data_IF_855590161699
#
_entry.id   IF_855590161699
#
_cell.length_a   1.000
_cell.length_b   1.000
_cell.length_c   1.000
_cell.angle_alpha   90.00
_cell.angle_beta   90.00
_cell.angle_gamma   90.00
#
_symmetry.space_group_name_H-M   'P 1'
#
loop_
_entity.id
_entity.type
_entity.pdbx_description
1 polymer ?
#
# COMPACT_ATOMS: atom_id res chain seq x y z
N UNK A 1 49.13 -3.18 -8.12
CA UNK A 1 48.18 -3.05 -6.87
C UNK A 1 48.41 -1.68 -5.89
N UNK A 2 49.56 -1.31 -5.57
CA UNK A 2 50.22 -0.06 -4.71
C UNK A 2 49.44 1.31 -5.20
N UNK A 3 49.68 1.50 -6.69
CA UNK A 3 49.17 2.39 -7.30
C UNK A 3 47.77 2.45 -7.80
N UNK A 4 46.98 1.83 -7.86
CA UNK A 4 45.45 1.16 -7.75
C UNK A 4 44.61 1.80 -6.44
N UNK A 5 45.65 1.92 -5.06
CA UNK A 5 44.75 1.75 -3.92
C UNK A 5 44.34 3.66 -3.63
N UNK A 6 42.91 3.76 -3.97
CA UNK A 6 42.88 5.15 -3.61
C UNK A 6 42.78 5.15 -2.30
N UNK A 7 42.73 4.65 -1.22
CA UNK A 7 43.57 4.83 0.22
C UNK A 7 44.60 5.55 0.79
N UNK A 8 45.48 5.20 -0.05
CA UNK A 8 47.14 5.80 0.36
C UNK A 8 47.26 6.60 -0.18
N UNK A 9 47.88 8.09 0.81
CA UNK A 9 48.76 9.27 0.26
C UNK A 9 49.81 8.87 -0.29
N UNK A 10 49.95 10.32 -1.32
CA UNK A 10 51.15 9.44 -2.25
C UNK A 10 52.67 9.75 -1.88
N UNK A 11 53.04 10.11 -0.52
CA UNK A 11 54.14 10.01 0.26
C UNK A 11 54.26 8.67 1.02
N UNK A 12 52.95 8.24 1.37
CA UNK A 12 53.19 6.16 1.67
C UNK A 12 53.20 5.77 0.94
N UNK A 13 52.80 5.72 -0.43
CA UNK A 13 53.08 4.97 -1.45
C UNK A 13 54.62 5.14 -2.20
N UNK A 14 54.85 6.49 -2.03
CA UNK A 14 56.79 6.27 -2.21
C UNK A 14 57.26 5.62 -1.27
N UNK A 15 57.34 5.59 -0.19
CA UNK A 15 57.70 5.03 1.41
C UNK A 15 57.23 3.15 0.69
N UNK A 16 56.25 2.76 0.62
CA UNK A 16 55.82 1.71 0.38
C UNK A 16 56.86 1.02 -1.25
N UNK A 17 56.73 1.48 -1.97
CA UNK A 17 57.62 1.39 -3.17
C UNK A 17 59.10 1.06 -2.80
N UNK A 18 59.68 2.06 -1.99
CA UNK A 18 60.90 1.88 -1.69
C UNK A 18 61.39 0.71 -0.55
N UNK A 19 60.30 0.16 0.36
CA UNK A 19 60.54 -1.11 1.13
C UNK A 19 60.38 -2.35 -0.02
N UNK A 20 59.35 -2.06 -0.90
CA UNK A 20 59.42 -3.22 -2.05
C UNK A 20 60.27 -3.62 -2.39
N UNK A 21 61.43 -2.57 -3.04
CA UNK A 21 62.56 -2.39 -4.28
C UNK A 21 63.56 -3.04 -3.19
N UNK A 22 63.86 -2.83 -1.67
CA UNK A 22 64.65 -2.90 -0.64
C UNK A 22 64.59 -4.49 -0.18
N UNK A 23 63.63 -4.91 -0.95
CA UNK A 23 63.95 -6.78 -0.21
C UNK A 23 64.78 -7.01 -1.24
N UNK A 24 65.75 -8.07 -0.76
CA UNK A 24 67.10 -8.14 -0.34
C UNK A 24 67.34 -10.21 -0.88
N UNK A 25 66.33 -10.72 -0.50
CA UNK A 25 65.83 -12.25 -0.64
C UNK A 25 64.65 -12.57 -0.49
N UNK A 26 63.79 -13.87 -0.40
CA UNK A 26 62.87 -14.28 -0.53
C UNK A 26 62.75 -15.60 -0.61
N UNK A 27 62.63 -16.65 0.54
CA UNK A 27 62.60 -17.97 0.79
C UNK A 27 61.10 -18.52 1.63
N UNK A 28 61.12 -19.81 0.88
CA UNK A 28 59.80 -20.32 1.72
C UNK A 28 59.92 -21.59 2.50
N UNK A 29 59.46 -21.17 3.75
CA UNK A 29 60.38 -22.38 4.99
C UNK A 29 58.61 -23.04 5.38
N UNK A 30 59.03 -24.54 5.62
CA UNK A 30 57.68 -25.04 5.91
C UNK A 30 56.92 -24.28 5.59
N UNK A 31 55.86 -23.52 4.28
CA UNK A 31 54.61 -22.96 4.70
C UNK A 31 54.56 -20.92 4.77
N UNK A 32 55.69 -20.85 5.31
CA UNK A 32 55.93 -19.47 5.62
C UNK A 32 57.07 -18.98 4.57
N UNK A 33 56.30 -17.55 4.09
CA UNK A 33 57.16 -16.67 3.46
C UNK A 33 58.53 -15.59 4.04
N UNK A 34 59.62 -16.39 4.35
CA UNK A 34 60.63 -15.10 4.73
C UNK A 34 61.13 -14.66 3.69
N UNK A 35 60.78 -13.26 4.73
CA UNK A 35 61.22 -11.82 3.18
C UNK A 35 62.57 -10.88 4.09
N UNK A 36 63.44 -11.20 3.61
CA UNK A 36 64.91 -10.18 3.80
C UNK A 36 64.52 -9.02 3.62
N UNK A 37 64.76 -7.78 3.90
CA UNK A 37 65.08 -6.45 3.44
C UNK A 37 66.28 -5.88 4.11
N UNK A 38 66.59 -4.67 3.25
CA UNK A 38 67.08 -3.74 4.04
C UNK A 38 67.57 -3.56 5.29
N UNK A 39 68.35 -3.19 6.25
CA UNK A 39 68.19 -3.02 7.01
C UNK A 39 68.27 -1.97 7.92
N UNK A 40 68.15 -1.16 6.19
CA UNK A 40 67.73 0.89 6.90
C UNK A 40 66.25 1.30 6.78
N UNK A 41 65.93 0.43 5.80
CA UNK A 41 64.59 0.49 5.16
C UNK A 41 63.62 -0.34 6.11
N UNK A 42 64.05 -1.47 6.54
CA UNK A 42 63.31 -2.16 7.27
C UNK A 42 63.41 -1.21 9.42
N UNK A 43 64.09 -0.66 9.58
CA UNK A 43 64.34 0.18 10.99
C UNK A 43 63.21 1.43 9.95
N UNK A 44 62.83 2.20 9.39
CA UNK A 44 62.40 2.90 9.18
C UNK A 44 61.09 2.64 9.40
N UNK A 45 60.03 1.85 8.99
CA UNK A 45 59.15 0.72 8.70
C UNK A 45 58.75 0.13 9.98
N UNK A 46 59.52 -0.38 10.67
CA UNK A 46 59.38 -1.37 12.13
C UNK A 46 60.01 -0.87 13.40
N UNK A 47 60.69 -0.14 12.76
CA UNK A 47 61.74 0.94 14.27
C UNK A 47 62.87 -0.15 14.56
N UNK A 48 64.12 -0.23 15.59
CA UNK A 48 65.32 -0.69 15.80
C UNK A 48 65.12 -1.56 16.69
N UNK A 49 64.20 -1.92 17.39
CA UNK A 49 63.76 -2.86 18.16
C UNK A 49 63.57 -4.34 18.03
N UNK A 50 63.53 -4.33 16.75
CA UNK A 50 63.11 -5.66 16.29
C UNK A 50 63.74 -6.59 15.14
N UNK A 51 64.48 -7.81 15.52
CA UNK A 51 64.92 -8.18 14.18
C UNK A 51 64.25 -8.80 13.60
N UNK A 52 62.77 -9.38 13.41
CA UNK A 52 62.06 -9.54 12.12
C UNK A 52 60.28 -9.48 12.69
N UNK A 53 59.54 -9.16 11.87
CA UNK A 53 58.07 -9.05 11.79
C UNK A 53 57.50 -9.81 11.21
N UNK A 54 56.38 -10.81 12.19
CA UNK A 54 55.76 -12.05 12.01
C UNK A 54 53.70 -11.06 11.17
N UNK A 55 53.73 -11.48 10.01
CA UNK A 55 52.09 -11.37 9.59
C UNK A 55 51.78 -12.77 9.05
N UNK A 56 51.02 -13.06 9.32
CA UNK A 56 49.87 -14.42 9.15
C UNK A 56 50.95 -15.81 8.27
N UNK A 57 51.54 -15.42 7.58
CA UNK A 57 52.11 -16.62 6.85
C UNK A 57 53.23 -16.03 6.60
N UNK A 58 53.79 -14.58 6.43
CA UNK A 58 54.94 -13.88 6.26
C UNK A 58 55.77 -13.47 7.47
N UNK A 59 57.02 -13.71 6.80
CA UNK A 59 58.30 -13.21 8.27
C UNK A 59 59.02 -12.09 7.46
N UNK A 60 58.75 -10.79 8.08
CA UNK A 60 59.67 -9.65 7.54
C UNK A 60 60.93 -10.00 8.21
N UNK A 61 62.53 -9.81 7.68
CA UNK A 61 63.25 -10.25 8.53
C UNK A 61 64.59 -9.38 8.08
N UNK A 62 65.27 -8.50 9.11
CA UNK A 62 66.20 -7.10 8.90
C UNK A 62 67.38 -8.15 8.46
N UNK A 63 67.89 -7.37 7.20
CA UNK A 63 69.30 -7.91 6.96
C UNK A 63 70.48 -7.86 8.12
N UNK A 64 71.21 -8.85 7.72
CA UNK A 64 72.29 -8.48 8.57
C UNK A 64 72.53 -9.41 10.03
N UNK A 65 71.15 -9.47 10.56
CA UNK A 65 70.69 -10.07 11.98
C UNK A 65 70.75 -11.78 11.62
N UNK A 66 71.78 -12.49 12.22
CA UNK A 66 71.62 -13.99 12.56
C UNK A 66 70.75 -14.30 13.67
N UNK A 67 70.76 -13.67 14.47
CA UNK A 67 69.88 -14.43 16.27
C UNK A 67 68.20 -13.85 16.11
N UNK A 68 67.45 -14.66 15.46
CA UNK A 68 66.17 -14.51 15.30
C UNK A 68 65.22 -14.43 16.18
N UNK A 69 65.44 -13.82 17.74
CA UNK A 69 65.42 -13.72 19.29
C UNK A 69 64.09 -12.56 19.48
N UNK A 70 63.88 -11.84 18.48
CA UNK A 70 62.83 -10.48 19.04
C UNK A 70 62.02 -10.88 18.03
N UNK A 71 61.46 -11.46 17.74
CA UNK A 71 60.52 -11.18 16.22
C UNK A 71 58.97 -10.64 16.67
N UNK A 72 58.46 -9.36 16.66
CA UNK A 72 57.07 -9.08 16.82
C UNK A 72 56.38 -9.68 15.90
N UNK A 73 54.83 -9.14 15.94
CA UNK A 73 53.75 -9.19 15.03
C UNK A 73 54.05 -7.67 14.35
N UNK A 74 53.39 -7.82 13.20
CA UNK A 74 53.00 -6.64 12.33
C UNK A 74 51.66 -6.26 12.52
N UNK A 75 51.50 -4.48 12.89
CA UNK A 75 50.11 -4.58 13.38
C UNK A 75 49.65 -3.45 12.54
N UNK A 76 48.50 -3.91 11.91
CA UNK A 76 47.53 -3.60 10.60
C UNK A 76 47.08 -2.00 11.26
N UNK A 77 46.56 -1.33 10.13
CA UNK A 77 46.09 -0.10 10.36
C UNK A 77 44.56 -0.11 11.23
N UNK A 78 44.09 -1.31 10.98
CA UNK A 78 42.64 -1.46 11.54
C UNK A 78 43.17 -1.52 13.18
N UNK A 79 44.07 -2.70 13.44
CA UNK A 79 43.98 -2.99 14.50
C UNK A 79 44.43 -1.53 15.58
N UNK A 80 45.73 -1.08 14.77
CA UNK A 80 45.76 0.78 15.68
C UNK A 80 44.67 1.48 15.47
N UNK A 81 43.94 1.81 14.73
CA UNK A 81 42.32 2.62 14.67
C UNK A 81 41.87 1.96 15.38
N UNK A 82 41.53 0.14 15.89
CA UNK A 82 40.55 -0.02 17.13
C UNK A 82 41.00 0.48 18.21
N UNK A 83 42.69 0.17 18.68
CA UNK A 83 43.29 0.70 19.64
C UNK A 83 42.87 2.11 20.14
N UNK A 84 43.02 2.80 18.95
CA UNK A 84 43.00 4.64 19.05
C UNK A 84 41.17 4.76 19.52
N UNK A 85 40.72 3.93 18.91
CA UNK A 85 39.27 4.10 18.87
C UNK A 85 38.80 3.40 21.14
N UNK A 86 39.39 2.44 20.98
CA UNK A 86 39.19 2.00 22.05
C UNK A 86 40.49 2.99 23.64
N UNK A 87 41.45 3.87 23.27
CA UNK A 87 42.33 4.60 23.83
C UNK A 87 41.08 6.08 24.18
N UNK A 88 40.44 6.57 23.26
CA UNK A 88 39.79 7.52 22.94
C UNK A 88 38.48 7.28 23.91
N UNK A 89 37.97 5.91 24.07
CA UNK A 89 36.60 5.68 24.89
C UNK A 89 37.65 5.94 26.11
N UNK A 90 38.35 5.10 26.52
CA UNK A 90 38.63 5.10 27.72
C UNK A 90 39.06 6.43 28.41
N UNK A 91 40.22 7.38 27.59
CA UNK A 91 40.21 8.32 28.20
C UNK A 91 38.74 9.64 28.22
N UNK A 92 37.60 8.84 27.60
CA UNK A 92 36.50 10.07 27.61
C UNK A 92 35.86 9.33 29.36
N UNK A 93 36.19 7.77 29.59
CA UNK A 93 35.37 7.47 30.63
C UNK A 93 36.11 8.01 31.70
N UNK A 94 37.45 7.88 31.93
CA UNK A 94 38.91 8.59 32.81
C UNK A 94 38.31 10.34 33.50
N UNK A 95 37.65 10.89 32.03
CA UNK A 95 37.40 12.47 32.03
C UNK A 95 36.02 12.61 32.58
N UNK A 96 35.07 11.31 32.85
CA UNK A 96 33.29 11.86 33.44
C UNK A 96 32.68 12.64 32.52
N UNK A 97 33.21 12.26 30.91
CA UNK A 97 32.19 13.02 29.63
C UNK A 97 30.48 12.22 29.94
N UNK A 98 29.31 12.79 30.02
CA UNK A 98 28.07 12.30 30.29
C UNK A 98 27.22 11.60 28.41
N UNK A 99 28.17 11.52 27.43
CA UNK A 99 27.92 11.06 26.45
C UNK A 99 28.19 9.93 26.00
N UNK A 100 28.58 9.00 27.22
CA UNK A 100 29.13 7.85 26.56
C UNK A 100 28.15 6.87 27.11
N UNK A 101 27.53 6.52 25.75
CA UNK A 101 26.00 5.62 26.41
C UNK A 101 26.68 4.21 26.49
N UNK A 102 26.75 3.52 27.49
CA UNK A 102 27.03 2.34 28.03
C UNK A 102 26.01 1.52 27.34
N UNK A 103 25.94 0.27 26.53
CA UNK A 103 24.40 -0.31 26.70
C UNK A 103 24.06 -1.11 27.76
N UNK A 104 23.65 -0.42 28.07
CA UNK A 104 23.50 -0.88 29.82
C UNK A 104 22.79 -2.87 29.75
N UNK A 105 23.07 -3.30 30.29
CA UNK A 105 22.82 -4.66 30.02
C UNK A 105 20.93 -5.00 30.51
N UNK A 106 20.38 -5.37 30.37
CA UNK A 106 19.19 -5.55 30.22
C UNK A 106 18.60 -6.25 31.04
N UNK A 107 18.25 -5.20 32.00
CA UNK A 107 17.50 -5.42 32.99
C UNK A 107 16.11 -5.99 33.15
N UNK A 108 16.73 -7.94 33.23
CA UNK A 108 15.58 -8.84 33.53
C UNK A 108 13.99 -7.88 34.14
N UNK A 109 12.94 -8.09 34.03
CA UNK A 109 11.50 -7.85 34.01
C UNK A 109 11.17 -7.25 35.73
N UNK A 110 11.07 -6.09 35.95
CA UNK A 110 10.38 -5.70 37.28
C UNK A 110 9.37 -6.01 37.56
N UNK A 111 9.15 -7.27 39.01
CA UNK A 111 8.07 -7.69 39.40
C UNK A 111 7.30 -6.58 39.61
N UNK A 112 5.95 -6.65 39.18
CA UNK A 112 5.33 -5.12 39.23
C UNK A 112 4.20 -5.26 40.92
N UNK A 113 3.90 -6.45 41.10
CA UNK A 113 3.44 -6.55 41.94
C UNK A 113 3.66 -8.22 43.08
N UNK A 114 4.19 -7.86 44.81
CA UNK A 114 5.05 -9.36 45.15
C UNK A 114 3.96 -10.00 45.43
N UNK A 115 2.76 -9.83 45.54
CA UNK A 115 1.44 -10.50 46.01
C UNK A 115 0.89 -11.34 44.97
N UNK A 116 1.49 -10.80 43.71
CA UNK A 116 0.92 -12.01 42.59
C UNK A 116 1.93 -13.13 41.85
N UNK A 117 3.24 -13.07 43.24
CA UNK A 117 4.26 -13.67 42.47
C UNK A 117 4.15 -15.23 42.61
N UNK A 118 3.54 -15.82 43.59
CA UNK A 118 3.03 -17.33 43.29
C UNK A 118 2.36 -17.76 42.11
N UNK A 119 1.42 -16.63 41.98
CA UNK A 119 0.39 -17.28 40.66
C UNK A 119 1.36 -17.07 39.43
N UNK A 120 2.13 -16.13 39.19
CA UNK A 120 2.96 -15.84 38.37
C UNK A 120 4.08 -16.78 38.15
N UNK A 121 4.32 -17.55 39.40
CA UNK A 121 5.67 -18.62 39.03
C UNK A 121 5.14 -20.18 38.64
N UNK A 122 3.31 -19.63 39.37
CA UNK A 122 3.10 -21.23 38.77
C UNK A 122 2.30 -21.15 37.51
N UNK A 123 1.85 -19.85 37.03
CA UNK A 123 1.90 -19.67 35.39
C UNK A 123 3.37 -20.35 34.76
N UNK A 124 4.12 -19.48 35.28
CA UNK A 124 5.65 -19.69 33.84
C UNK A 124 5.95 -20.74 34.22
N UNK A 125 5.83 -21.67 35.47
CA UNK A 125 6.42 -23.18 35.81
C UNK A 125 5.50 -23.76 35.25
N UNK A 126 4.09 -23.60 34.94
CA UNK A 126 3.71 -24.63 34.20
C UNK A 126 4.05 -25.57 33.12
N UNK A 127 4.15 -26.73 33.30
CA UNK A 127 4.78 -27.54 31.84
C UNK A 127 4.07 -27.58 31.27
N UNK A 128 2.71 -27.63 30.69
CA UNK A 128 2.07 -27.54 29.72
C UNK A 128 2.76 -26.24 28.77
N UNK A 129 2.89 -25.11 29.43
CA UNK A 129 2.94 -23.88 28.52
C UNK A 129 4.58 -23.88 28.28
N UNK A 130 5.54 -23.75 29.17
CA UNK A 130 6.90 -24.17 29.59
C UNK A 130 7.40 -24.95 28.30
N UNK A 131 7.22 -26.61 28.40
CA UNK A 131 8.06 -27.53 27.44
C UNK A 131 7.25 -27.15 25.74
N UNK A 132 6.55 -26.49 25.62
CA UNK A 132 5.63 -25.82 24.17
C UNK A 132 7.03 -25.01 23.81
N UNK A 133 6.65 -23.61 24.54
CA UNK A 133 7.16 -22.65 24.23
C UNK A 133 9.28 -23.21 24.11
N UNK A 134 9.83 -23.62 24.60
CA UNK A 134 11.00 -24.14 25.05
C UNK A 134 11.51 -25.03 23.44
N UNK A 135 10.43 -25.66 23.42
CA UNK A 135 10.51 -26.70 21.75
C UNK A 135 10.36 -25.76 20.92
N UNK A 136 9.08 -24.47 20.67
CA UNK A 136 8.82 -23.85 19.63
C UNK A 136 10.25 -22.85 19.73
N UNK A 137 11.04 -22.38 21.06
CA UNK A 137 12.45 -21.46 20.65
C UNK A 137 13.14 -22.50 19.82
N UNK A 138 13.27 -23.63 19.96
CA UNK A 138 14.77 -24.12 19.43
C UNK A 138 14.28 -24.55 17.93
N UNK A 139 13.05 -24.83 17.54
CA UNK A 139 12.76 -25.07 16.00
C UNK A 139 13.01 -23.70 15.90
N UNK A 140 13.85 -23.28 15.12
CA UNK A 140 13.87 -21.89 14.06
C UNK A 140 13.78 -22.72 12.46
N UNK A 141 12.79 -21.56 11.86
CA UNK A 141 12.84 -21.93 10.35
C UNK A 141 13.13 -20.50 9.41
N UNK A 142 13.66 -20.47 8.21
CA UNK A 142 14.09 -19.52 7.89
C UNK A 142 13.19 -18.80 6.61
N UNK A 143 12.86 -17.24 7.28
CA UNK A 143 11.56 -16.92 7.10
C UNK A 143 12.15 -16.13 5.97
N UNK A 144 13.17 -15.89 5.20
CA UNK A 144 14.22 -15.23 3.65
C UNK A 144 15.02 -14.38 4.19
N UNK A 145 14.77 -13.22 5.93
CA UNK A 145 16.02 -12.91 6.15
C UNK A 145 16.34 -13.23 7.66
N UNK A 146 15.85 -14.45 8.32
CA UNK A 146 16.46 -14.38 9.52
C UNK A 146 15.67 -15.88 9.55
N UNK A 147 16.59 -16.51 10.74
CA UNK A 147 15.81 -17.43 11.39
C UNK A 147 15.07 -17.26 12.50
N UNK A 148 13.95 -17.45 12.27
CA UNK A 148 12.68 -16.92 13.37
C UNK A 148 12.68 -18.47 14.19
N UNK A 149 11.95 -18.66 15.31
CA UNK A 149 11.18 -19.43 16.52
C UNK A 149 10.00 -20.09 15.31
N UNK A 150 9.67 -21.06 15.40
CA UNK A 150 7.92 -21.50 14.76
C UNK A 150 6.80 -20.93 15.76
N UNK A 151 5.85 -20.35 15.46
CA UNK A 151 4.88 -19.68 16.56
C UNK A 151 4.26 -20.88 17.06
N UNK A 152 3.86 -22.02 16.18
CA UNK A 152 3.25 -23.41 16.72
C UNK A 152 4.25 -24.29 16.27
N UNK A 153 3.86 -25.66 17.22
CA UNK A 153 4.49 -26.75 16.83
C UNK A 153 3.54 -27.84 15.53
N UNK A 154 2.08 -27.57 15.73
CA UNK A 154 2.12 -28.41 15.05
C UNK A 154 1.30 -27.08 13.69
N UNK A 155 1.81 -27.78 12.21
CA UNK A 155 1.13 -27.10 11.50
C UNK A 155 -0.30 -27.20 11.55
N UNK A 156 -1.35 -25.85 11.30
CA UNK A 156 -3.05 -26.59 10.84
C UNK A 156 -3.22 -27.39 9.99
N UNK A 157 -3.99 -28.50 9.98
CA UNK A 157 -4.05 -29.23 8.90
C UNK A 157 -4.80 -29.09 7.45
N UNK A 158 -4.23 -29.21 6.60
CA UNK A 158 -4.86 -28.27 5.58
C UNK A 158 -6.38 -28.68 5.53
N UNK A 159 -7.25 -27.83 5.15
CA UNK A 159 -8.70 -27.75 4.94
C UNK A 159 -9.44 -27.70 3.56
N UNK A 160 -10.52 -27.67 3.10
CA UNK A 160 -11.00 -27.03 2.13
C UNK A 160 -10.74 -25.88 2.15
N UNK A 161 -10.57 -25.27 0.90
CA UNK A 161 -10.91 -23.50 1.17
C UNK A 161 -11.52 -23.20 -0.29
N UNK A 162 -13.07 -22.51 0.40
CA UNK A 162 -13.72 -21.97 -0.42
C UNK A 162 -13.84 -20.58 -1.08
N UNK A 163 -13.13 -19.84 -2.47
CA UNK A 163 -13.46 -18.46 -2.50
C UNK A 163 -14.78 -18.08 -3.49
N UNK A 164 -15.67 -18.62 -3.19
CA UNK A 164 -16.99 -18.51 -3.37
C UNK A 164 -16.96 -17.50 -2.22
N UNK A 165 -18.15 -16.35 -3.43
CA UNK A 165 -18.26 -14.93 -2.26
C UNK A 165 -19.85 -15.84 -1.22
N UNK A 166 -19.99 -16.09 -0.13
CA UNK A 166 -20.60 -16.30 0.47
C UNK A 166 -21.84 -15.81 0.67
N UNK A 167 -22.08 -14.42 0.11
CA UNK A 167 -23.12 -13.38 0.16
C UNK A 167 -24.26 -14.21 -0.58
N UNK A 168 -24.00 -15.01 -1.57
CA UNK A 168 -24.57 -14.93 -2.79
C UNK A 168 -25.82 -16.55 -2.04
N UNK A 169 -25.39 -17.27 -1.11
CA UNK A 169 -25.79 -18.32 -0.44
C UNK A 169 -26.89 -17.83 0.07
N UNK A 170 -26.55 -16.48 1.38
CA UNK A 170 -27.94 -16.00 2.24
C UNK A 170 -28.78 -15.12 1.56
N UNK A 171 -28.44 -14.63 -0.19
CA UNK A 171 -29.11 -13.61 -1.00
C UNK A 171 -30.24 -15.26 -1.14
N UNK A 172 -29.94 -15.98 -1.55
CA UNK A 172 -30.79 -17.26 -1.80
C UNK A 172 -31.97 -17.46 -0.74
N UNK A 173 -31.83 -17.49 0.48
CA UNK A 173 -32.77 -17.40 1.36
C UNK A 173 -33.52 -16.05 1.88
N UNK A 174 -32.48 -15.06 1.90
CA UNK A 174 -33.66 -13.79 2.06
C UNK A 174 -32.79 -12.16 1.64
N UNK A 175 -33.12 -11.83 0.73
CA UNK A 175 -32.48 -10.54 0.54
C UNK A 175 -32.30 -9.86 2.20
N UNK A 176 -33.19 -9.43 2.88
CA UNK A 176 -33.01 -8.57 4.26
C UNK A 176 -31.82 -8.88 5.03
N UNK A 177 -31.59 -9.82 5.08
CA UNK A 177 -30.08 -10.70 5.60
C UNK A 177 -29.15 -9.66 5.11
N UNK A 178 -28.68 -9.19 3.95
CA UNK A 178 -27.72 -8.20 3.69
C UNK A 178 -27.90 -7.15 3.61
N UNK A 179 -29.16 -6.35 3.51
CA UNK A 179 -29.73 -5.20 3.31
C UNK A 179 -30.78 -5.61 4.08
N UNK A 180 -31.37 -4.90 5.60
CA UNK A 180 -32.54 -4.91 6.15
C UNK A 180 -33.36 -4.09 5.46
N UNK A 181 -34.64 -4.20 5.57
CA UNK A 181 -35.41 -3.01 4.66
C UNK A 181 -35.71 -2.89 3.38
N UNK A 182 -35.07 -3.36 2.04
CA UNK A 182 -34.87 -3.14 1.28
C UNK A 182 -35.84 -2.32 0.51
N UNK A 183 -37.11 -2.86 0.74
CA UNK A 183 -38.73 -2.42 0.26
C UNK A 183 -38.41 -0.91 0.34
N UNK A 184 -37.30 -0.08 1.64
CA UNK A 184 -37.83 1.08 1.70
C UNK A 184 -37.31 2.07 1.24
N UNK A 185 -36.30 1.42 0.28
CA UNK A 185 -35.18 2.25 -0.66
C UNK A 185 -35.82 2.75 -1.54
N UNK A 186 -35.98 4.05 -1.96
CA UNK A 186 -36.87 4.58 -3.40
C UNK A 186 -36.09 4.27 -4.10
N UNK A 187 -37.05 4.09 -5.57
CA UNK A 187 -36.72 3.50 -6.89
C UNK A 187 -35.87 4.73 -7.54
N UNK A 188 -34.83 4.63 -8.34
CA UNK A 188 -33.70 5.20 -8.77
C UNK A 188 -32.94 5.74 -7.58
N UNK A 189 -32.50 6.05 -6.86
CA UNK A 189 -31.94 6.71 -5.19
C UNK A 189 -30.96 5.73 -5.22
N UNK A 190 -29.41 6.98 -4.35
CA UNK A 190 -28.50 6.45 -4.00
C UNK A 190 -28.36 6.96 -3.02
N UNK A 191 -27.81 5.62 -2.00
CA UNK A 191 -27.69 6.11 -0.04
C UNK A 191 -25.92 5.63 0.09
N UNK A 192 -25.97 5.40 1.34
CA UNK A 192 -24.46 5.36 1.89
C UNK A 192 -25.20 4.02 2.76
N UNK A 193 -24.63 3.17 2.93
CA UNK A 193 -24.26 2.51 4.20
C UNK A 193 -23.03 2.34 4.73
N UNK A 194 -22.97 1.42 6.30
CA UNK A 194 -22.28 1.05 7.04
C UNK A 194 -22.28 -0.68 6.98
N UNK A 195 -21.11 -1.22 6.45
CA UNK A 195 -21.10 -2.95 6.93
C UNK A 195 -20.75 -3.52 8.44
N UNK A 196 -22.30 -4.24 8.50
CA UNK A 196 -21.78 -4.48 9.95
C UNK A 196 -20.55 -5.63 10.13
N UNK A 197 -19.47 -5.71 10.36
CA UNK A 197 -18.82 -6.24 10.51
C UNK A 197 -18.67 -7.50 11.39
N UNK A 198 -19.60 -7.22 12.50
CA UNK A 198 -20.20 -8.05 13.45
C UNK A 198 -20.58 -9.13 13.45
N UNK A 199 -21.78 -8.52 12.32
CA UNK A 199 -22.85 -9.62 11.78
C UNK A 199 -22.06 -10.75 10.49
N UNK A 200 -21.17 -10.20 10.01
CA UNK A 200 -20.25 -11.02 9.14
C UNK A 200 -19.16 -12.08 9.88
N UNK A 201 -18.66 -11.40 10.68
CA UNK A 201 -18.04 -12.39 11.33
C UNK A 201 -18.71 -13.69 12.32
N UNK A 202 -19.79 -12.99 12.93
CA UNK A 202 -21.04 -14.17 13.81
C UNK A 202 -21.56 -15.23 12.72
N UNK A 203 -21.20 -14.88 11.37
CA UNK A 203 -21.92 -15.62 10.42
C UNK A 203 -21.10 -16.53 9.78
N UNK A 204 -19.85 -16.32 9.67
CA UNK A 204 -18.84 -16.53 9.01
C UNK A 204 -18.30 -17.61 10.48
N UNK A 205 -18.10 -17.37 11.36
CA UNK A 205 -17.88 -18.54 12.80
C UNK A 205 -18.97 -19.75 12.63
N UNK A 206 -20.13 -19.27 12.46
CA UNK A 206 -21.37 -20.58 12.50
C UNK A 206 -21.42 -21.37 11.37
N UNK A 207 -21.08 -20.50 9.79
CA UNK A 207 -20.81 -21.40 8.77
C UNK A 207 -19.83 -22.55 9.13
N UNK A 208 -17.98 -21.88 9.19
CA UNK A 208 -17.29 -22.26 9.17
C UNK A 208 -17.33 -23.97 10.39
N UNK A 209 -18.09 -23.55 11.80
CA UNK A 209 -18.64 -24.40 12.22
C UNK A 209 -19.35 -25.36 12.09
N UNK A 210 -20.22 -25.50 11.49
CA UNK A 210 -21.21 -26.43 10.86
C UNK A 210 -20.33 -27.27 9.69
N UNK A 211 -19.61 -26.53 8.81
CA UNK A 211 -18.61 -27.16 8.09
C UNK A 211 -17.01 -27.88 8.74
N UNK A 212 -16.40 -27.51 9.36
CA UNK A 212 -15.96 -28.56 10.47
C UNK A 212 -16.57 -29.66 11.14
N UNK A 213 -18.04 -29.49 11.72
CA UNK A 213 -18.36 -30.36 12.22
C UNK A 213 -19.07 -31.69 11.08
N UNK A 214 -19.17 -31.39 9.77
CA UNK A 214 -19.02 -32.18 8.47
C UNK A 214 -18.25 -33.08 8.10
N UNK A 215 -17.20 -32.00 8.28
CA UNK A 215 -15.51 -32.55 7.53
C UNK A 215 -15.17 -33.82 8.83
N UNK A 216 -15.76 -33.58 9.71
CA UNK A 216 -15.02 -34.61 10.96
C UNK A 216 -15.89 -35.84 11.05
N UNK A 217 -17.70 -35.58 10.43
CA UNK A 217 -18.51 -37.15 10.19
C UNK A 217 -18.36 -37.69 9.36
N UNK A 218 -17.79 -36.80 7.76
CA UNK A 218 -17.28 -37.44 6.54
C UNK A 218 -15.63 -38.54 7.10
N UNK A 219 -15.26 -38.36 8.63
CA UNK A 219 -14.03 -39.01 8.45
C UNK A 219 -12.96 -37.73 7.88
N UNK A 220 -13.11 -36.83 7.16
CA UNK A 220 -11.81 -36.06 6.98
C UNK A 220 -10.60 -35.85 7.89
N UNK A 221 -9.63 -35.63 7.76
CA UNK A 221 -8.47 -35.46 8.31
C UNK A 221 -8.43 -33.82 8.69
N UNK A 222 -9.02 -33.46 9.85
CA UNK A 222 -9.35 -32.49 10.26
C UNK A 222 -8.60 -31.98 11.28
N UNK A 223 -8.03 -31.17 11.80
CA UNK A 223 -7.67 -30.22 13.50
C UNK A 223 -8.60 -29.60 14.09
N UNK A 224 -10.26 -29.31 13.42
CA UNK A 224 -11.14 -28.56 13.51
C UNK A 224 -10.90 -26.57 13.42
N UNK A 225 -9.33 -26.69 13.06
CA UNK A 225 -8.40 -25.40 13.60
C UNK A 225 -8.61 -24.87 11.85
N UNK A 226 -8.70 -25.40 10.53
CA UNK A 226 -8.83 -24.75 9.69
C UNK A 226 -10.29 -23.91 9.41
N UNK A 227 -9.85 -23.20 8.44
CA UNK A 227 -10.85 -21.77 8.46
C UNK A 227 -11.70 -22.32 6.89
N UNK A 228 -12.90 -22.91 6.05
CA UNK A 228 -13.14 -23.36 4.99
C UNK A 228 -13.56 -21.85 4.21
N UNK A 229 -14.17 -20.55 5.09
CA UNK A 229 -15.32 -20.45 4.17
C UNK A 229 -14.35 -18.78 4.95
N UNK A 230 -14.13 -18.16 4.19
CA UNK A 230 -13.02 -16.46 4.16
C UNK A 230 -13.78 -15.63 3.86
N UNK A 231 -14.37 -15.95 3.06
CA UNK A 231 -14.83 -14.32 2.02
C UNK A 231 -16.72 -14.80 1.85
N UNK A 232 -17.29 -13.16 2.24
CA UNK A 232 -18.38 -12.99 2.19
C UNK A 232 -18.26 -12.03 1.03
N UNK A 233 -17.72 -11.41 1.07
CA UNK A 233 -18.28 -10.32 -0.38
C UNK A 233 -17.82 -10.80 -1.85
N UNK A 234 -18.00 -10.80 -3.01
CA UNK A 234 -17.53 -10.56 -4.12
C UNK A 234 -16.55 -9.77 -4.54
N UNK A 235 -14.89 -9.95 -4.65
CA UNK A 235 -14.51 -9.95 -4.66
C UNK A 235 -13.24 -9.28 -6.11
N UNK A 236 -13.78 -10.15 -6.78
CA UNK A 236 -13.84 -10.42 -8.70
C UNK A 236 -12.68 -8.75 -8.86
N UNK A 237 -13.63 -7.75 -8.70
CA UNK A 237 -13.30 -6.66 -9.46
C UNK A 237 -12.14 -5.62 -8.40
N UNK A 238 -11.47 -6.52 -7.23
CA UNK A 238 -10.17 -5.86 -6.60
C UNK A 238 -9.15 -5.71 -7.23
N UNK A 239 -8.87 -5.01 -7.87
CA UNK A 239 -7.54 -4.88 -8.67
C UNK A 239 -5.99 -4.16 -8.01
N UNK A 240 -5.89 -3.31 -6.40
CA UNK A 240 -5.13 -3.22 -5.57
C UNK A 240 -4.30 -4.12 -4.88
N UNK A 241 -4.98 -5.28 -4.52
CA UNK A 241 -4.67 -5.96 -3.34
C UNK A 241 -3.61 -7.29 -4.47
N UNK A 242 -2.54 -7.41 -4.26
CA UNK A 242 -2.15 -8.69 -4.87
C UNK A 242 -1.73 -9.90 -4.37
N UNK A 243 -2.29 -9.66 -2.72
CA UNK A 243 -1.85 -10.45 -1.84
C UNK A 243 -3.10 -11.47 -1.50
N UNK A 244 -3.46 -12.32 -2.25
CA UNK A 244 -4.54 -13.11 -1.56
C UNK A 244 -4.96 -13.19 -0.47
N UNK A 245 -4.02 -13.03 0.47
CA UNK A 245 -4.54 -13.55 2.31
C UNK A 245 -5.07 -12.17 2.60
N UNK A 246 -5.31 -10.76 2.28
CA UNK A 246 -6.06 -9.62 2.16
C UNK A 246 -6.64 -9.19 1.71
N UNK A 247 -7.02 -9.77 0.16
CA UNK A 247 -8.42 -10.50 -0.24
C UNK A 247 -9.73 -10.92 0.49
N UNK A 248 -9.37 -11.66 1.62
CA UNK A 248 -10.32 -12.17 2.48
C UNK A 248 -11.36 -11.34 3.15
N UNK A 249 -12.11 -11.59 3.41
CA UNK A 249 -12.88 -10.80 4.09
C UNK A 249 -12.55 -10.90 6.00
N UNK A 250 -12.34 -12.21 6.56
CA UNK A 250 -12.02 -12.77 7.97
C UNK A 250 -10.26 -13.08 8.26
N UNK A 251 -9.44 -12.72 9.14
CA UNK A 251 -8.44 -13.95 9.08
C UNK A 251 -9.11 -15.18 9.39
N UNK A 252 -7.67 -16.08 9.60
CA UNK A 252 -8.25 -17.03 10.27
C UNK A 252 -8.49 -17.51 11.60
N UNK A 253 -9.91 -18.55 11.84
CA UNK A 253 -10.20 -18.53 12.70
C UNK A 253 -9.51 -18.78 14.09
N UNK A 254 -8.54 -20.03 14.08
CA UNK A 254 -7.69 -19.78 15.24
C UNK A 254 -6.87 -18.82 15.88
N UNK A 255 -6.33 -17.30 14.89
CA UNK A 255 -6.23 -16.41 15.30
C UNK A 255 -7.10 -15.22 16.13
N UNK A 256 -8.17 -15.65 15.87
CA UNK A 256 -9.47 -14.91 16.67
C UNK A 256 -8.64 -14.55 18.03
N UNK A 257 -8.35 -13.65 18.67
CA UNK A 257 -8.21 -13.54 20.15
C UNK A 257 -8.70 -11.91 20.66
N UNK A 258 -9.85 -11.79 19.52
CA UNK A 258 -10.83 -9.90 19.39
C UNK A 258 -11.99 -10.33 19.65
N UNK A 259 -12.72 -9.31 20.55
CA UNK A 259 -13.94 -9.84 20.54
C UNK A 259 -14.58 -9.53 18.96
N UNK A 260 -15.87 -9.78 18.54
CA UNK A 260 -16.41 -9.96 16.97
C UNK A 260 -16.57 -8.48 16.63
N UNK A 261 -16.10 -8.54 15.31
CA UNK A 261 -16.38 -6.76 14.95
C UNK A 261 -14.78 -6.94 14.66
N UNK A 262 -13.35 -7.41 15.39
CA UNK A 262 -12.05 -7.06 14.87
C UNK A 262 -11.21 -7.63 14.38
N UNK A 263 -12.06 -8.80 13.85
CA UNK A 263 -10.98 -9.82 12.94
C UNK A 263 -11.10 -9.76 11.72
N UNK A 264 -11.20 -8.71 10.78
CA UNK A 264 -11.21 -8.67 9.43
C UNK A 264 -9.77 -8.45 9.01
N UNK A 265 -9.69 -9.26 7.99
CA UNK A 265 -7.87 -9.15 7.02
C UNK A 265 -7.90 -7.68 6.60
N UNK A 266 -8.95 -6.78 5.97
CA UNK A 266 -8.89 -6.04 5.78
C UNK A 266 -8.66 -4.73 5.95
N UNK A 267 -7.84 -4.51 7.09
CA UNK A 267 -7.31 -3.16 7.65
C UNK A 267 -6.15 -2.79 7.16
N UNK A 268 -6.41 -1.28 6.38
CA UNK A 268 -5.56 -0.69 5.75
C UNK A 268 -4.50 -0.02 7.03
N UNK A 269 -5.63 0.79 8.08
CA UNK A 269 -5.12 0.97 9.00
C UNK A 269 -5.43 0.30 10.30
N UNK A 270 -4.11 -0.57 10.95
CA UNK A 270 -4.17 -1.44 12.08
C UNK A 270 -4.07 -0.49 13.21
N UNK A 271 -3.82 1.18 12.91
CA UNK A 271 -3.78 2.03 13.74
C UNK A 271 -4.72 2.34 14.57
N UNK A 272 -6.30 2.64 13.71
CA UNK A 272 -7.61 3.42 14.16
C UNK A 272 -8.04 2.34 14.97
N UNK A 273 -8.47 2.23 16.22
CA UNK A 273 -9.46 1.32 17.17
C UNK A 273 -10.65 1.24 16.99
N UNK A 274 -11.13 2.10 15.81
CA UNK A 274 -12.71 3.16 15.59
C UNK A 274 -13.09 2.89 13.92
N UNK A 275 -12.61 1.58 13.92
CA UNK A 275 -12.61 1.44 12.48
C UNK A 275 -14.16 0.91 11.83
N UNK A 276 -14.58 1.67 12.04
CA UNK A 276 -16.45 1.72 12.10
C UNK A 276 -17.25 0.32 10.76
N UNK A 277 -16.32 -0.35 10.09
CA UNK A 277 -16.23 -1.23 8.83
C UNK A 277 -16.37 -0.40 7.63
N UNK A 278 -16.38 -0.54 6.45
CA UNK A 278 -16.56 -0.46 5.44
C UNK A 278 -17.82 0.34 4.84
N UNK A 279 -17.38 1.55 4.07
CA UNK A 279 -18.67 2.49 3.35
C UNK A 279 -19.25 1.41 2.11
N UNK A 280 -20.48 1.26 1.84
CA UNK A 280 -20.97 0.95 0.90
C UNK A 280 -22.05 1.67 0.77
N UNK A 281 -21.79 1.95 -0.92
CA UNK A 281 -22.18 2.83 -1.68
C UNK A 281 -23.84 1.64 -2.21
N UNK A 282 -24.78 1.97 -2.28
CA UNK A 282 -26.12 1.37 -2.19
C UNK A 282 -26.49 2.45 -3.75
N UNK A 283 -27.02 1.26 -4.56
CA UNK A 283 -27.10 2.21 -6.19
C UNK A 283 -28.52 1.59 -6.18
N UNK A 284 -29.67 1.98 -6.14
CA UNK A 284 -31.09 1.49 -6.72
C UNK A 284 -31.95 2.34 -7.80
N UNK A 285 -31.59 1.07 -8.98
CA UNK A 285 -32.11 1.65 -10.17
C UNK A 285 -31.59 1.05 -11.82
N UNK A 286 -32.52 1.40 -12.39
CA UNK A 286 -32.28 0.79 -13.60
C UNK A 286 -31.18 1.14 -14.75
N UNK A 287 -30.14 2.18 -13.88
CA UNK A 287 -29.11 3.05 -14.75
C UNK A 287 -28.05 0.98 -15.10
N UNK A 288 -27.78 0.56 -14.20
CA UNK A 288 -26.95 -0.61 -13.77
C UNK A 288 -27.63 -1.60 -14.88
N UNK A 289 -29.05 -2.03 -14.49
CA UNK A 289 -29.22 -3.02 -15.81
C UNK A 289 -28.93 -2.28 -17.14
N UNK A 290 -29.50 -1.29 -17.94
CA UNK A 290 -29.47 -0.23 -18.88
C UNK A 290 -28.02 -0.64 -19.27
N UNK A 291 -26.89 -0.49 -18.52
CA UNK A 291 -25.52 0.15 -18.86
C UNK A 291 -24.88 -0.89 -17.77
N UNK A 292 -24.73 -2.62 -18.01
CA UNK A 292 -24.25 -2.87 -16.94
C UNK A 292 -22.30 -2.60 -17.02
N UNK A 293 -21.76 -2.02 -17.56
CA UNK A 293 -20.33 -2.17 -18.01
C UNK A 293 -20.09 -0.67 -17.35
N UNK A 294 -20.68 0.12 -16.38
CA UNK A 294 -20.62 1.18 -15.88
C UNK A 294 -19.65 1.16 -14.87
N UNK A 295 -18.70 2.25 -14.71
CA UNK A 295 -17.74 1.89 -13.71
C UNK A 295 -17.77 3.03 -12.60
N UNK A 296 -18.01 2.68 -11.66
CA UNK A 296 -17.96 3.31 -10.40
C UNK A 296 -16.88 3.06 -9.85
N UNK A 297 -16.63 4.14 -8.83
CA UNK A 297 -15.34 4.66 -8.40
C UNK A 297 -15.57 5.68 -7.56
N UNK A 298 -14.87 6.22 -6.26
CA UNK A 298 -14.68 7.23 -5.17
C UNK A 298 -13.60 8.17 -5.86
N UNK A 299 -13.71 9.25 -6.07
CA UNK A 299 -12.73 10.54 -6.41
C UNK A 299 -12.72 11.35 -5.58
N UNK A 300 -11.32 11.84 -5.24
CA UNK A 300 -11.46 12.87 -4.11
C UNK A 300 -11.45 14.36 -4.82
N UNK A 301 -12.25 14.74 -3.55
CA UNK A 301 -13.20 16.30 -3.86
C UNK A 301 -12.11 17.36 -3.67
N UNK A 302 -12.15 18.74 -4.52
CA UNK A 302 -10.99 19.75 -4.33
C UNK A 302 -12.33 20.84 -3.74
N UNK A 303 -11.63 21.93 -3.14
CA UNK A 303 -12.39 23.26 -3.51
C UNK A 303 -12.49 23.93 -4.43
N UNK A 304 -13.26 24.83 -4.72
CA UNK A 304 -12.98 25.75 -5.80
C UNK A 304 -12.09 26.91 -5.55
N UNK A 305 -10.59 26.77 -6.59
CA UNK A 305 -10.03 27.80 -6.19
C UNK A 305 -10.08 29.32 -5.99
N UNK A 306 -11.81 29.66 -6.41
CA UNK A 306 -11.74 31.11 -6.40
C UNK A 306 -12.82 31.58 -4.92
N UNK A 307 -13.62 30.60 -4.62
CA UNK A 307 -14.26 30.65 -3.43
C UNK A 307 -14.39 29.33 -3.39
N UNK A 308 -13.97 29.02 -1.73
CA UNK A 308 -14.03 27.61 -1.03
C UNK A 308 -15.64 27.36 -0.67
N UNK A 309 -16.21 28.31 -0.33
CA UNK A 309 -17.53 28.36 -0.25
C UNK A 309 -18.90 27.93 -1.21
N UNK A 310 -18.12 27.47 -2.81
CA UNK A 310 -18.97 27.07 -3.41
C UNK A 310 -18.94 25.86 -3.42
N UNK A 311 -20.06 25.09 -4.36
CA UNK A 311 -20.20 23.62 -4.24
C UNK A 311 -18.34 23.00 -4.31
N UNK A 312 -18.55 21.90 -4.39
CA UNK A 312 -17.02 21.05 -4.32
C UNK A 312 -16.63 21.12 -6.07
N UNK A 313 -15.59 20.38 -6.31
CA UNK A 313 -15.31 20.19 -7.92
C UNK A 313 -14.51 18.86 -7.44
N UNK A 314 -14.15 18.48 -9.06
CA UNK A 314 -13.89 17.16 -8.84
C UNK A 314 -12.22 17.26 -9.00
N UNK A 315 -11.21 16.80 -8.42
CA UNK A 315 -9.90 16.93 -8.37
C UNK A 315 -9.71 16.48 -9.98
N UNK A 316 -8.69 16.91 -10.88
CA UNK A 316 -8.13 15.98 -11.87
C UNK A 316 -7.67 14.59 -11.61
N UNK A 317 -8.18 13.94 -12.66
CA UNK A 317 -7.96 12.16 -12.97
C UNK A 317 -6.92 12.09 -12.46
N UNK A 318 -6.02 11.61 -11.35
CA UNK A 318 -4.84 11.23 -11.20
C UNK A 318 -5.03 9.87 -10.45
N UNK A 319 -4.26 9.12 -10.13
CA UNK A 319 -4.88 7.26 -9.72
C UNK A 319 -4.43 7.71 -8.10
N UNK A 320 -3.69 8.64 -7.12
CA UNK A 320 -3.90 8.95 -6.37
C UNK A 320 -5.27 9.43 -5.76
N UNK A 321 -5.87 10.08 -6.98
CA UNK A 321 -7.42 10.57 -6.11
C UNK A 321 -8.30 9.66 -6.76
N UNK A 322 -8.11 8.55 -7.10
CA UNK A 322 -9.08 7.42 -7.36
C UNK A 322 -9.51 6.49 -6.09
N UNK A 323 -10.09 6.09 -5.59
CA UNK A 323 -10.45 4.65 -5.23
C UNK A 323 -11.62 3.70 -5.80
N UNK A 324 -11.38 2.36 -6.23
CA UNK A 324 -11.98 1.65 -7.14
C UNK A 324 -12.45 1.04 -5.67
N UNK A 325 -14.03 0.27 -6.12
CA UNK A 325 -14.27 -0.63 -4.98
C UNK A 325 -13.38 -1.73 -4.38
N UNK A 326 -13.47 -2.43 -3.09
CA UNK A 326 -12.71 -3.20 -2.64
C UNK A 326 -13.72 -4.37 -2.97
N UNK A 327 -15.35 -4.10 -3.48
CA UNK A 327 -15.96 -5.83 -3.06
C UNK A 327 -17.21 -5.33 -3.82
N UNK A 328 -18.18 -5.60 -4.73
CA UNK A 328 -19.52 -5.94 -5.17
C UNK A 328 -20.23 -6.39 -4.73
N UNK A 329 -21.37 -6.72 -5.00
CA UNK A 329 -22.77 -7.07 -4.85
C UNK A 329 -23.85 -6.88 -5.19
N UNK A 330 -24.77 -8.22 -6.30
CA UNK A 330 -25.69 -7.30 -6.36
C UNK A 330 -27.13 -8.24 -6.05
N UNK A 331 -28.10 -7.57 -5.59
CA UNK A 331 -29.78 -8.17 -5.03
C UNK A 331 -30.71 -7.57 -6.04
N UNK A 332 -31.42 -8.54 -6.45
CA UNK A 332 -32.30 -8.65 -7.42
C UNK A 332 -33.75 -7.81 -7.05
N UNK A 333 -34.29 -6.90 -8.03
CA UNK A 333 -33.98 -6.74 -9.13
C UNK A 333 -33.11 -5.69 -9.96
N UNK A 334 -32.62 -4.96 -9.23
CA UNK A 334 -31.96 -3.69 -9.41
C UNK A 334 -31.19 -2.77 -8.65
N UNK A 335 -30.60 -3.98 -7.47
CA UNK A 335 -30.25 -3.00 -6.66
C UNK A 335 -28.84 -3.50 -6.22
N UNK A 336 -27.37 -2.58 -6.59
CA UNK A 336 -25.80 -3.31 -6.54
C UNK A 336 -25.85 -2.54 -5.05
N UNK A 337 -24.57 -2.70 -4.84
CA UNK A 337 -23.30 -2.71 -3.27
C UNK A 337 -21.88 -2.65 -3.92
N UNK A 338 -21.51 -1.43 -3.63
CA UNK A 338 -19.99 -0.82 -3.89
C UNK A 338 -19.51 -0.86 -2.42
N UNK A 339 -18.31 -1.61 -2.31
CA UNK A 339 -17.72 -1.12 -0.84
C UNK A 339 -16.62 -0.57 -1.07
N UNK A 340 -16.19 0.52 -0.20
CA UNK A 340 -15.17 1.31 -0.34
C UNK A 340 -14.31 1.52 1.22
N UNK A 341 -13.19 1.28 0.86
CA UNK A 341 -12.30 1.44 2.44
C UNK A 341 -12.19 3.03 2.35
N UNK A 342 -13.40 3.58 2.88
CA UNK A 342 -12.95 5.07 3.51
C UNK A 342 -13.80 4.98 4.83
N UNK A 343 -13.31 6.05 5.49
CA UNK A 343 -14.32 6.73 6.91
C UNK A 343 -15.27 7.67 6.50
N UNK A 344 -16.80 7.85 7.55
CA UNK A 344 -17.77 8.43 7.64
C UNK A 344 -17.33 10.22 7.31
N UNK A 345 -16.18 10.22 8.37
CA UNK A 345 -15.38 11.66 8.43
C UNK A 345 -15.23 12.02 7.09
N UNK A 346 -13.68 11.11 6.39
CA UNK A 346 -13.40 11.09 4.69
C UNK A 346 -14.38 11.48 3.88
N UNK A 347 -15.23 10.50 4.06
CA UNK A 347 -16.29 10.86 2.52
C UNK A 347 -17.34 11.99 2.87
N UNK A 348 -17.48 12.62 3.91
CA UNK A 348 -18.38 13.82 4.05
C UNK A 348 -17.29 15.01 3.99
N UNK A 349 -16.39 15.16 4.04
CA UNK A 349 -15.82 16.25 4.85
C UNK A 349 -15.98 17.23 5.19
N UNK A 350 -15.36 18.57 5.58
CA UNK A 350 -15.06 19.96 5.93
C UNK A 350 -16.31 20.29 5.19
N UNK A 351 -17.13 21.60 5.77
CA UNK A 351 -18.23 22.21 4.85
C UNK A 351 -17.67 23.18 5.12
N UNK A 352 -16.76 24.22 4.40
CA UNK A 352 -16.19 25.67 4.87
C UNK A 352 -17.81 26.64 4.71
N UNK A 353 -17.90 27.39 5.34
CA UNK A 353 -19.22 28.42 5.39
C UNK A 353 -18.87 29.71 4.78
N UNK A 354 -17.97 29.87 5.25
CA UNK A 354 -17.11 31.47 4.79
C UNK A 354 -15.87 31.18 3.49
N UNK A 355 -15.47 32.20 2.77
CA UNK A 355 -14.73 32.17 1.51
C UNK A 355 -13.63 32.48 1.81
N UNK A 356 -13.17 33.04 3.30
CA UNK A 356 -11.88 33.30 3.79
C UNK A 356 -11.25 32.11 4.70
N UNK A 357 -11.74 31.28 4.59
CA UNK A 357 -11.22 30.49 5.84
C UNK A 357 -10.17 29.61 5.05
N UNK A 358 -9.30 29.23 5.64
CA UNK A 358 -7.68 28.41 5.23
C UNK A 358 -8.50 27.11 5.04
N UNK A 359 -8.20 26.47 3.76
CA UNK A 359 -8.66 25.42 3.19
C UNK A 359 -7.45 24.60 3.25
N UNK A 360 -6.36 24.93 3.70
CA UNK A 360 -5.31 23.79 4.00
C UNK A 360 -5.29 22.44 4.74
N UNK A 361 -5.89 23.00 5.68
CA UNK A 361 -5.94 21.61 6.58
C UNK A 361 -7.66 21.07 6.54
N UNK A 362 -8.17 21.36 5.76
CA UNK A 362 -9.86 20.78 5.73
C UNK A 362 -9.58 20.19 4.40
N UNK A 363 -10.58 18.62 5.05
CA UNK A 363 -10.62 17.92 3.88
C UNK A 363 -11.92 17.94 3.61
N UNK A 364 -11.74 18.11 1.60
CA UNK A 364 -13.04 18.22 0.78
C UNK A 364 -13.87 17.28 0.84
N UNK A 365 -13.61 16.11 0.61
CA UNK A 365 -14.34 14.72 1.32
C UNK A 365 -14.32 14.05 -0.51
N UNK A 366 -15.26 13.40 -0.69
CA UNK A 366 -14.79 12.29 -1.78
C UNK A 366 -16.49 12.25 -2.32
N UNK A 367 -16.29 12.38 -3.41
CA UNK A 367 -17.33 12.26 -4.48
C UNK A 367 -17.40 10.22 -5.19
N UNK A 368 -18.99 10.07 -5.45
CA UNK A 368 -19.00 9.02 -6.04
C UNK A 368 -19.02 9.16 -7.39
N UNK A 369 -18.74 8.47 -8.42
CA UNK A 369 -18.61 8.70 -9.91
C UNK A 369 -18.92 7.59 -10.49
N UNK A 370 -19.55 7.98 -11.30
CA UNK A 370 -20.38 7.07 -12.01
C UNK A 370 -19.91 7.01 -13.59
N UNK A 371 -18.98 6.41 -14.39
CA UNK A 371 -18.49 7.12 -15.61
C UNK A 371 -18.89 5.71 -16.27
N UNK A 372 -19.19 6.31 -17.61
CA UNK A 372 -19.33 5.41 -19.10
C UNK A 372 -18.08 4.85 -19.17
N UNK A 373 -17.45 3.64 -19.95
CA UNK A 373 -16.80 3.00 -20.05
C UNK A 373 -16.16 3.35 -21.56
N UNK A 374 -14.73 4.37 -21.17
CA UNK A 374 -14.53 4.97 -22.70
C UNK A 374 -14.19 4.16 -23.88
N UNK A 375 -14.06 2.24 -24.14
CA UNK A 375 -14.52 1.94 -24.85
C UNK A 375 -15.34 1.67 -25.87
N UNK A 376 -16.81 2.04 -25.54
CA UNK A 376 -17.50 2.42 -26.00
C UNK A 376 -17.77 3.79 -27.03
N UNK A 377 -17.35 3.44 -28.00
CA UNK A 377 -17.27 5.10 -29.08
C UNK A 377 -18.46 5.18 -29.45
N UNK A 378 -18.80 6.35 -29.26
CA UNK A 378 -20.43 6.89 -30.00
C UNK A 378 -20.02 8.12 -30.54
N UNK A 379 -21.01 7.94 -31.59
CA UNK A 379 -20.72 9.00 -32.53
C UNK A 379 -22.23 9.09 -32.67
N UNK A 380 -22.37 11.33 -32.15
CA UNK A 380 -23.94 11.72 -32.15
C UNK A 380 -23.70 13.34 -32.00
N UNK A 381 -24.51 13.70 -31.78
CA UNK A 381 -24.56 15.20 -30.60
C UNK A 381 -26.05 15.28 -29.65
N UNK A 382 -26.10 15.42 -28.80
CA UNK A 382 -26.60 15.62 -27.52
C UNK A 382 -28.13 16.34 -27.98
N UNK A 383 -28.77 16.27 -27.74
CA UNK A 383 -30.31 17.37 -27.37
C UNK A 383 -29.62 18.46 -26.51
N UNK A 384 -30.27 19.85 -26.75
CA UNK A 384 -29.74 20.69 -26.26
C UNK A 384 -31.14 20.46 -24.72
N UNK A 385 -30.30 21.43 -23.80
CA UNK A 385 -31.15 21.09 -22.30
C UNK A 385 -30.47 22.20 -21.66
N UNK A 386 -31.55 22.95 -21.28
CA UNK A 386 -31.11 23.62 -20.02
C UNK A 386 -30.69 23.90 -18.78
N UNK A 387 -29.98 24.72 -18.03
CA UNK A 387 -29.47 24.59 -16.64
C UNK A 387 -30.89 23.82 -15.76
N UNK A 388 -31.87 23.92 -15.73
CA UNK A 388 -32.88 22.93 -15.23
C UNK A 388 -33.68 21.54 -15.71
N UNK A 389 -32.50 21.60 -17.00
CA UNK A 389 -33.15 20.13 -17.34
C UNK A 389 -34.07 19.86 -18.30
N UNK A 390 -34.60 20.99 -19.02
CA UNK A 390 -35.84 21.27 -19.74
C UNK A 390 -34.77 21.07 -21.30
N UNK A 391 -35.40 19.98 -22.22
CA UNK A 391 -35.19 19.99 -23.47
C UNK A 391 -36.09 20.71 -24.43
N UNK A 392 -37.02 21.67 -23.97
CA UNK A 392 -37.82 22.39 -24.96
C UNK A 392 -37.24 23.70 -25.33
N UNK A 393 -36.06 23.96 -24.57
CA UNK A 393 -35.73 25.45 -25.57
C UNK A 393 -34.65 25.17 -26.60
N UNK A 394 -33.99 25.98 -26.64
CA UNK A 394 -33.02 26.57 -28.21
C UNK A 394 -31.67 26.71 -27.28
N UNK A 395 -30.36 26.63 -27.67
CA UNK A 395 -29.11 27.94 -27.48
C UNK A 395 -29.34 29.25 -27.04
N UNK A 396 -29.36 29.55 -26.58
CA UNK A 396 -28.72 31.09 -26.43
C UNK A 396 -27.77 31.59 -27.53
N UNK A 397 -27.01 31.32 -27.39
CA UNK A 397 -25.42 31.34 -28.23
C UNK A 397 -25.80 30.65 -29.40
N UNK A 398 -25.56 31.48 -30.93
CA UNK A 398 -25.45 30.73 -31.88
C UNK A 398 -24.07 29.95 -32.44
N UNK A 399 -23.12 29.81 -31.64
CA UNK A 399 -22.13 29.31 -31.03
C UNK A 399 -21.96 28.17 -30.18
N UNK A 400 -21.36 27.38 -30.05
CA UNK A 400 -20.88 26.45 -28.73
C UNK A 400 -19.45 26.74 -28.04
N UNK A 401 -19.18 26.98 -26.92
CA UNK A 401 -18.40 27.27 -26.77
C UNK A 401 -16.96 26.11 -26.38
N UNK A 402 -17.49 25.10 -26.41
CA UNK A 402 -16.78 24.24 -26.51
C UNK A 402 -17.31 22.90 -27.77
N UNK A 403 -16.56 22.36 -28.80
CA UNK A 403 -17.05 21.21 -29.42
C UNK A 403 -17.74 19.96 -28.73
N UNK A 404 -17.63 20.14 -27.34
CA UNK A 404 -18.43 19.59 -26.50
C UNK A 404 -19.90 19.73 -26.33
N UNK A 405 -19.99 21.00 -26.28
CA UNK A 405 -21.81 21.70 -26.35
C UNK A 405 -22.21 21.88 -27.71
N UNK A 406 -21.73 20.99 -28.45
CA UNK A 406 -22.23 20.94 -29.68
C UNK A 406 -23.43 20.46 -30.09
N UNK A 407 -25.04 20.73 -29.95
CA UNK A 407 -26.12 20.05 -29.50
C UNK A 407 -26.64 20.16 -31.43
N UNK A 408 -27.73 19.46 -31.34
CA UNK A 408 -28.35 19.41 -32.60
C UNK A 408 -29.30 20.59 -33.01
N UNK A 409 -29.30 21.02 -32.03
CA UNK A 409 -29.95 22.76 -32.03
C UNK A 409 -29.53 23.55 -32.31
N UNK A 410 -28.37 24.15 -32.01
CA UNK A 410 -27.19 24.81 -33.09
C UNK A 410 -27.05 24.38 -34.33
N UNK A 411 -27.78 23.28 -34.82
CA UNK A 411 -27.46 22.66 -36.49
C UNK A 411 -28.58 23.61 -36.99
N UNK A 412 -29.86 23.64 -36.21
CA UNK A 412 -30.99 24.34 -36.78
C UNK A 412 -31.38 25.48 -36.63
N UNK A 413 -32.28 26.50 -37.41
CA UNK A 413 -32.59 27.89 -37.17
C UNK A 413 -34.24 27.41 -35.86
N UNK A 414 -35.04 26.62 -36.38
CA UNK A 414 -36.27 26.29 -35.20
C UNK A 414 -36.23 24.78 -35.44
N UNK A 415 -36.46 24.46 -34.14
CA UNK A 415 -36.64 22.99 -33.26
C UNK A 415 -37.50 22.00 -34.43
N UNK A 416 -38.03 22.55 -34.88
CA UNK A 416 -39.41 21.82 -35.88
C UNK A 416 -38.37 21.25 -37.22
N UNK A 417 -37.70 21.80 -37.79
CA UNK A 417 -36.71 21.03 -38.94
C UNK A 417 -35.86 20.27 -38.50
N UNK A 418 -35.40 19.70 -37.19
CA UNK A 418 -34.32 18.97 -36.90
C UNK A 418 -35.33 17.51 -37.68
N UNK A 419 -36.67 17.52 -37.29
CA UNK A 419 -37.16 16.33 -38.09
C UNK A 419 -36.75 15.78 -39.38
N UNK A 420 -36.31 16.28 -39.81
CA UNK A 420 -36.52 16.57 -41.48
C UNK A 420 -34.45 17.09 -41.71
N UNK A 421 -33.97 16.96 -40.69
CA UNK A 421 -32.60 17.70 -40.97
C UNK A 421 -31.49 16.56 -41.20
N UNK A 422 -30.44 16.78 -41.93
CA UNK A 422 -29.50 16.19 -42.40
C UNK A 422 -28.44 17.01 -42.33
N UNK A 423 -27.00 16.56 -41.67
CA UNK A 423 -25.87 16.91 -41.31
C UNK A 423 -25.29 17.60 -42.75
N UNK A 424 -25.47 19.01 -43.22
CA UNK A 424 -24.76 19.54 -43.88
C UNK A 424 -23.59 20.25 -43.89
N UNK A 425 -22.74 19.68 -44.57
CA UNK A 425 -21.18 20.09 -44.45
C UNK A 425 -21.05 21.81 -44.89
N UNK A 426 -21.96 22.13 -45.75
CA UNK A 426 -21.68 23.67 -45.85
C UNK A 426 -22.25 24.92 -45.24
N UNK A 427 -22.14 24.31 -43.76
CA UNK A 427 -22.72 25.16 -42.64
C UNK A 427 -21.40 25.53 -41.97
N UNK A 428 -21.65 26.46 -41.49
CA UNK A 428 -20.09 27.10 -41.13
C UNK A 428 -20.51 27.08 -39.14
N UNK A 429 -20.40 26.05 -38.78
CA UNK A 429 -19.92 25.98 -37.43
C UNK A 429 -18.37 26.06 -36.88
N UNK A 430 -18.36 27.28 -35.99
CA UNK A 430 -17.08 27.15 -35.12
C UNK A 430 -17.28 27.32 -33.72
N UNK A 431 -16.18 27.06 -32.85
CA UNK A 431 -16.30 27.23 -31.39
C UNK A 431 -15.34 28.59 -31.05
N UNK A 432 -16.66 29.08 -29.72
CA UNK A 432 -15.85 30.39 -29.62
C UNK A 432 -14.63 30.64 -28.70
N UNK A 433 -14.31 29.22 -27.51
CA UNK A 433 -13.56 29.14 -26.74
C UNK A 433 -12.38 27.52 -27.06
N UNK A 434 -11.84 27.55 -28.02
CA UNK A 434 -10.96 26.00 -28.41
C UNK A 434 -10.40 25.69 -27.15
N UNK A 435 -10.27 24.45 -26.61
CA UNK A 435 -9.17 24.20 -25.74
C UNK A 435 -7.81 24.27 -26.28
N UNK A 436 -6.98 25.30 -25.40
CA UNK A 436 -5.44 24.77 -26.24
C UNK A 436 -4.86 24.15 -26.25
N UNK A 437 -5.00 22.77 -25.68
CA UNK A 437 -4.20 21.71 -25.66
C UNK A 437 -4.82 20.58 -26.52
N UNK A 438 -6.23 21.03 -27.36
CA UNK A 438 -6.55 19.74 -27.84
C UNK A 438 -6.16 19.95 -29.53
N UNK A 439 -6.11 19.61 -30.83
CA UNK A 439 -6.54 19.59 -31.76
C UNK A 439 -7.43 20.25 -32.16
N UNK A 440 -7.38 21.08 -33.17
CA UNK A 440 -8.73 22.33 -33.48
C UNK A 440 -9.41 21.20 -35.11
N UNK A 441 -10.42 20.73 -34.76
CA UNK A 441 -11.10 20.12 -35.86
C UNK A 441 -11.56 21.32 -36.71
N UNK A 442 -12.11 21.08 -37.94
CA UNK A 442 -12.80 22.09 -38.81
C UNK A 442 -13.87 21.51 -39.31
N UNK A 443 -15.03 22.22 -39.27
CA UNK A 443 -16.36 21.83 -39.69
C UNK A 443 -16.86 21.35 -41.28
N UNK A 444 -16.67 20.19 -42.05
CA UNK A 444 -16.85 19.86 -43.02
C UNK A 444 -15.35 19.76 -44.12
N UNK A 445 -14.35 19.74 -43.42
CA UNK A 445 -12.89 19.71 -44.13
C UNK A 445 -12.23 18.11 -44.53
N UNK A 446 -12.34 17.09 -43.15
CA UNK A 446 -12.18 16.07 -43.18
C UNK A 446 -13.02 15.26 -42.47
N UNK A 447 -12.98 13.67 -42.95
CA UNK A 447 -13.84 12.43 -41.95
C UNK A 447 -13.02 12.50 -41.06
N UNK A 448 -11.64 12.65 -40.63
CA UNK A 448 -11.44 12.42 -39.58
C UNK A 448 -12.41 13.76 -38.28
N UNK A 449 -12.06 15.08 -38.53
CA UNK A 449 -12.56 15.97 -38.33
C UNK A 449 -13.70 15.91 -37.52
N UNK A 450 -14.62 15.45 -39.11
CA UNK A 450 -16.15 15.16 -38.45
C UNK A 450 -15.97 14.47 -37.49
N UNK A 451 -15.66 13.09 -37.52
CA UNK A 451 -15.67 12.34 -36.16
C UNK A 451 -14.81 12.54 -34.73
N UNK A 452 -14.30 13.24 -35.02
CA UNK A 452 -13.57 14.10 -33.81
C UNK A 452 -14.60 15.35 -32.88
N UNK A 453 -15.33 15.91 -34.38
CA UNK A 453 -16.61 16.41 -33.67
C UNK A 453 -17.99 15.68 -33.31
N UNK A 454 -18.15 14.26 -33.65
CA UNK A 454 -19.39 13.76 -33.62
C UNK A 454 -18.76 12.89 -32.62
N UNK A 455 -17.57 12.96 -31.87
CA UNK A 455 -17.26 11.61 -30.92
C UNK A 455 -17.67 12.13 -30.02
N UNK A 456 -18.79 11.93 -28.58
CA UNK A 456 -19.30 11.74 -27.87
C UNK A 456 -18.67 11.43 -26.63
N UNK A 457 -18.04 12.27 -25.78
CA UNK A 457 -17.26 11.74 -24.74
C UNK A 457 -18.41 11.33 -23.77
N UNK A 458 -17.30 10.18 -23.41
CA UNK A 458 -18.28 9.33 -21.74
C UNK A 458 -18.56 10.07 -20.97
N UNK A 459 -19.79 9.64 -20.45
CA UNK A 459 -20.51 10.28 -19.60
C UNK A 459 -20.09 10.10 -17.75
N UNK A 460 -19.98 10.98 -17.16
CA UNK A 460 -19.76 11.23 -15.81
C UNK A 460 -20.48 11.90 -14.81
N UNK A 461 -20.79 11.11 -14.43
CA UNK A 461 -22.15 11.27 -13.06
C UNK A 461 -21.46 11.25 -11.83
N UNK A 462 -20.77 12.46 -11.32
CA UNK A 462 -20.19 12.29 -9.89
C UNK A 462 -21.40 12.94 -8.76
N UNK A 463 -21.46 12.73 -8.08
CA UNK A 463 -22.93 13.25 -6.51
C UNK A 463 -21.47 12.86 -5.35
N UNK A 464 -21.50 13.74 -4.62
CA UNK A 464 -20.78 14.16 -3.05
C UNK A 464 -21.81 13.51 -2.23
N UNK A 465 -20.90 12.87 -1.56
CA UNK A 465 -21.12 11.60 -0.39
C UNK A 465 -22.14 12.41 0.74
N UNK A 466 -21.26 13.77 1.16
CA UNK A 466 -21.78 14.60 1.93
C UNK A 466 -23.77 15.02 1.91
N UNK A 467 -23.99 14.84 0.76
CA UNK A 467 -25.25 14.84 0.19
C UNK A 467 -26.73 13.82 0.07
N UNK A 468 -25.46 12.71 0.72
CA UNK A 468 -26.00 11.29 0.54
C UNK A 468 -26.26 10.69 2.42
N UNK A 469 -25.29 11.49 3.18
CA UNK A 469 -25.46 11.53 4.42
C UNK A 469 -26.35 12.44 5.55
N UNK A 470 -26.91 11.81 6.14
CA UNK A 470 -27.88 12.48 7.03
C UNK A 470 -26.79 14.09 7.64
N UNK A 471 -27.90 14.96 7.65
CA UNK A 471 -27.19 16.34 8.19
C UNK A 471 -27.04 16.31 9.98
N UNK A 472 -25.43 16.73 10.29
CA UNK A 472 -25.74 16.94 12.08
C UNK A 472 -26.50 17.66 12.60
#
# INVERSE_FOLDING_TARGET
>A
AINADASLEANVKTEFFNLVNDITAYTIVSGVLNITVNGSTYELFFGKGSSGKHYQNMLIIKEGETEIDHIGSATTQQEILQYQNGFNLLQKVVNNETDIKFKSPVRNPQIANLNNVGTDLQMKLNPSLTITKRIISQIKVWNGTEMKPIDELKPVMACPEFKDPVYEQLKKLSQDFILPNVEKLPQDSITILQTNQRFIESYMAGLNHEMARELLWREFPTDQRGTSFRQFWDVRDNLFESDPEKQFDIKKMHLWNKDLGSNRSRSWNESDPQDDGNIVLVVRGQLLLKYPNTMVYAQKAAYDPDDPAKQRILTPDTEANIRYPLFSAELEPDIFLFGFDLTIDQIRGDRIQNSNSNTASAKPGWFFVFKERPGQIKFGLDNYTDELGDESGMPTNSFPETWNDLTWEHLVSEKEDLKNYCIRFNKIVNVTNPDPDEPLPEWGSNAADMASILYQNPVIFARHSAEMLPEE
#
